data_IF_034230860015
#
_entry.id   IF_034230860015
#
_cell.length_a   1.000
_cell.length_b   1.000
_cell.length_c   1.000
_cell.angle_alpha   90.00
_cell.angle_beta   90.00
_cell.angle_gamma   90.00
#
_symmetry.space_group_name_H-M   'P 1'
#
loop_
_entity.id
_entity.type
_entity.pdbx_description
1 polymer ?
#
# COMPACT_ATOMS: atom_id res chain seq x y z
N UNK A 1 -40.62 22.37 15.33
CA UNK A 1 -40.06 23.10 13.96
C UNK A 1 -38.82 23.93 14.13
N UNK A 2 -38.31 23.99 12.50
CA UNK A 2 -36.77 24.42 12.47
C UNK A 2 -36.51 25.14 11.67
N UNK A 3 -35.74 26.24 12.23
CA UNK A 3 -35.34 27.65 11.64
C UNK A 3 -34.03 27.58 10.45
N UNK A 4 -34.10 28.13 9.36
CA UNK A 4 -33.12 27.74 8.54
C UNK A 4 -32.09 29.05 8.75
N UNK A 5 -30.53 28.27 9.06
CA UNK A 5 -29.64 29.00 9.83
C UNK A 5 -29.60 29.89 8.77
N UNK A 6 -29.41 29.89 6.95
CA UNK A 6 -28.90 30.48 6.24
C UNK A 6 -29.91 31.43 6.04
N UNK A 7 -31.37 31.30 5.96
CA UNK A 7 -32.37 32.62 5.99
C UNK A 7 -33.12 32.41 6.70
N UNK A 8 -33.13 32.27 7.56
CA UNK A 8 -34.26 32.66 9.20
C UNK A 8 -35.89 31.91 8.56
N UNK A 9 -35.81 31.32 7.61
CA UNK A 9 -37.75 30.66 7.14
C UNK A 9 -37.19 29.23 8.06
N UNK A 10 -38.65 29.43 8.64
CA UNK A 10 -39.45 28.51 9.69
C UNK A 10 -40.23 27.08 8.64
N UNK A 11 -39.55 25.53 9.28
CA UNK A 11 -39.78 24.58 8.24
C UNK A 11 -40.16 23.24 8.95
N UNK A 12 -40.96 22.50 8.48
CA UNK A 12 -41.00 21.24 9.73
C UNK A 12 -39.91 20.67 10.18
N UNK A 13 -39.84 19.80 11.37
CA UNK A 13 -39.38 19.33 12.05
C UNK A 13 -38.72 17.99 10.88
N UNK A 14 -39.24 17.75 10.11
CA UNK A 14 -39.10 16.28 9.36
C UNK A 14 -38.43 17.20 7.73
N UNK A 15 -38.12 17.88 7.84
CA UNK A 15 -37.81 18.74 6.68
C UNK A 15 -36.29 18.82 6.47
N UNK A 16 -35.69 17.69 5.46
CA UNK A 16 -34.35 17.63 5.21
C UNK A 16 -33.48 18.97 4.82
N UNK A 17 -34.11 19.60 3.92
CA UNK A 17 -33.79 21.10 3.43
C UNK A 17 -34.97 22.35 3.03
N UNK A 18 -34.37 23.64 3.17
CA UNK A 18 -35.19 24.69 3.53
C UNK A 18 -36.13 24.77 2.29
N UNK A 19 -37.55 25.16 2.33
CA UNK A 19 -38.12 25.41 1.63
C UNK A 19 -38.20 26.51 0.81
N UNK A 20 -37.82 27.65 1.83
CA UNK A 20 -37.38 28.80 0.64
C UNK A 20 -35.92 29.08 0.28
N UNK A 21 -34.63 28.45 0.75
CA UNK A 21 -33.43 28.77 0.13
C UNK A 21 -32.87 27.59 -0.79
N UNK A 22 -33.12 26.15 -0.29
CA UNK A 22 -32.43 24.86 -0.49
C UNK A 22 -31.34 24.66 0.48
N UNK A 23 -31.29 25.09 1.78
CA UNK A 23 -29.85 24.93 2.37
C UNK A 23 -30.27 23.71 3.13
N UNK A 24 -29.63 22.53 3.20
CA UNK A 24 -29.59 22.28 4.22
C UNK A 24 -30.08 22.55 5.56
N UNK A 25 -31.12 21.69 6.59
CA UNK A 25 -31.52 22.29 7.87
C UNK A 25 -30.94 21.00 8.70
N UNK A 26 -30.61 19.81 8.72
CA UNK A 26 -29.59 19.39 9.23
C UNK A 26 -28.24 19.06 8.70
N UNK A 27 -27.58 20.27 9.13
CA UNK A 27 -25.91 19.70 9.15
C UNK A 27 -25.70 18.69 9.24
N UNK A 28 -24.99 17.27 8.29
CA UNK A 28 -24.46 16.60 9.15
C UNK A 28 -23.19 16.80 9.75
N UNK A 29 -23.63 17.24 10.72
CA UNK A 29 -22.40 17.29 11.94
C UNK A 29 -23.03 15.94 12.73
N UNK A 30 -22.10 15.02 11.71
CA UNK A 30 -21.49 13.63 12.77
C UNK A 30 -20.77 14.50 13.77
N UNK A 31 -20.81 14.21 14.91
CA UNK A 31 -19.80 14.97 16.09
C UNK A 31 -18.87 14.37 15.22
N UNK A 32 -17.41 15.78 14.70
CA UNK A 32 -16.06 15.05 14.92
C UNK A 32 -15.72 14.89 15.93
N UNK A 33 -16.01 13.29 16.27
CA UNK A 33 -15.59 12.29 17.63
C UNK A 33 -13.87 12.73 17.72
N UNK A 34 -13.57 12.95 18.86
CA UNK A 34 -11.41 12.94 19.44
C UNK A 34 -11.36 11.41 18.40
N UNK A 35 -12.17 10.98 17.94
CA UNK A 35 -12.01 9.13 17.52
C UNK A 35 -10.62 9.52 16.03
N UNK A 36 -11.24 10.67 15.25
CA UNK A 36 -10.68 10.59 13.98
C UNK A 36 -8.74 10.93 14.42
N UNK A 37 -8.65 11.96 15.19
CA UNK A 37 -6.81 11.86 15.45
C UNK A 37 -5.87 10.26 15.71
N UNK A 38 -7.06 9.74 16.59
CA UNK A 38 -6.60 8.44 17.30
C UNK A 38 -6.56 7.22 15.73
N UNK A 39 -7.46 7.46 14.52
CA UNK A 39 -7.67 6.48 13.55
C UNK A 39 -6.49 7.16 12.54
N UNK A 40 -6.23 7.74 12.76
CA UNK A 40 -5.17 9.01 11.66
C UNK A 40 -3.83 8.23 11.76
N UNK A 41 -3.23 8.63 13.09
CA UNK A 41 -1.68 7.81 13.55
C UNK A 41 -1.91 5.85 13.15
N UNK A 42 -2.83 5.49 13.52
CA UNK A 42 -2.95 3.95 13.17
C UNK A 42 -2.81 3.88 11.96
N UNK A 43 -3.37 4.69 10.81
CA UNK A 43 -3.07 4.16 9.43
C UNK A 43 -2.25 4.57 8.89
N UNK A 44 -1.59 5.61 9.46
CA UNK A 44 0.01 5.84 8.73
C UNK A 44 1.26 4.61 9.91
N UNK A 45 1.08 4.30 11.15
CA UNK A 45 1.68 3.46 11.68
C UNK A 45 1.19 1.77 10.87
N UNK A 46 0.14 1.74 10.37
CA UNK A 46 0.07 0.76 9.76
C UNK A 46 0.59 0.02 8.37
N UNK A 47 0.62 1.82 8.01
CA UNK A 47 1.14 1.65 6.26
C UNK A 47 2.37 1.27 6.65
N UNK A 48 3.24 1.85 7.76
CA UNK A 48 4.38 1.21 8.46
C UNK A 48 4.93 0.20 8.39
N UNK A 49 3.97 -1.02 9.39
CA UNK A 49 4.29 -1.63 9.06
C UNK A 49 4.05 -2.73 8.40
N UNK A 50 3.41 -2.66 7.39
CA UNK A 50 3.11 -3.12 5.85
C UNK A 50 3.91 -3.04 5.30
N UNK A 51 4.26 -2.16 5.10
CA UNK A 51 5.45 -1.88 4.15
C UNK A 51 7.01 -2.55 4.57
N UNK A 52 7.10 -2.72 6.01
CA UNK A 52 8.21 -3.31 6.75
C UNK A 52 7.75 -4.66 6.44
N UNK A 53 7.01 -5.24 6.97
CA UNK A 53 6.79 -7.24 5.78
C UNK A 53 6.29 -7.09 4.99
N UNK A 54 6.38 -6.57 3.66
CA UNK A 54 6.22 -6.66 2.57
C UNK A 54 7.85 -7.09 2.22
N UNK A 55 9.00 -6.87 2.64
CA UNK A 55 10.23 -7.05 2.49
C UNK A 55 10.56 -8.26 3.84
N UNK A 56 10.31 -8.32 5.21
CA UNK A 56 10.63 -9.31 5.90
C UNK A 56 10.30 -10.38 5.40
N UNK A 57 9.08 -10.63 5.43
CA UNK A 57 8.42 -11.97 4.97
C UNK A 57 9.52 -12.28 3.71
N UNK A 58 9.47 -11.83 2.69
CA UNK A 58 10.38 -12.37 1.41
C UNK A 58 11.73 -12.54 2.38
N UNK A 59 12.54 -11.55 2.84
CA UNK A 59 13.87 -11.67 3.38
C UNK A 59 13.88 -13.01 4.47
N UNK A 60 13.25 -13.21 5.81
CA UNK A 60 13.12 -14.04 6.61
C UNK A 60 12.89 -16.06 5.72
N UNK A 61 12.12 -15.90 4.59
CA UNK A 61 11.91 -16.85 4.44
C UNK A 61 13.00 -16.98 3.28
N UNK A 62 14.17 -16.40 2.75
CA UNK A 62 15.07 -16.78 2.17
C UNK A 62 16.41 -16.99 3.13
N UNK A 63 16.38 -16.55 4.38
CA UNK A 63 17.39 -16.54 4.53
C UNK A 63 17.36 -17.87 5.93
N UNK A 64 15.62 -18.40 5.86
CA UNK A 64 15.49 -19.49 6.38
C UNK A 64 15.81 -21.19 5.87
N UNK A 65 15.05 -20.69 4.51
CA UNK A 65 15.84 -21.92 3.24
C UNK A 65 16.97 -22.09 3.36
N UNK A 66 17.91 -21.03 3.51
CA UNK A 66 19.16 -21.44 3.54
C UNK A 66 19.88 -21.99 4.44
N UNK A 67 19.25 -21.79 5.66
CA UNK A 67 19.45 -22.24 6.74
C UNK A 67 19.10 -23.57 6.78
N UNK A 68 18.18 -24.25 6.23
CA UNK A 68 17.57 -25.41 6.66
C UNK A 68 18.37 -26.48 5.26
N UNK A 69 18.63 -25.75 4.02
CA UNK A 69 19.24 -26.54 2.84
C UNK A 69 21.01 -26.66 3.87
N UNK A 70 21.20 -25.56 4.34
CA UNK A 70 22.81 -25.33 4.58
C UNK A 70 23.26 -26.57 5.98
N UNK A 71 21.88 -27.49 6.33
CA UNK A 71 22.03 -28.49 7.50
C UNK A 71 21.89 -29.93 6.77
N UNK A 72 21.67 -30.07 5.64
CA UNK A 72 21.71 -30.92 4.93
C UNK A 72 23.32 -31.59 3.81
N UNK A 73 24.15 -31.81 4.46
CA UNK A 73 25.31 -32.67 3.65
C UNK A 73 24.91 -34.22 3.12
N UNK A 74 24.48 -33.95 2.00
CA UNK A 74 24.70 -34.80 0.98
C UNK A 74 24.19 -35.32 -0.08
N UNK A 75 25.70 -35.31 -1.53
CA UNK A 75 25.04 -35.25 -2.72
C UNK A 75 23.87 -36.02 -3.40
N UNK A 76 23.21 -34.91 -4.31
CA UNK A 76 22.84 -35.87 -5.63
C UNK A 76 22.47 -34.79 -6.45
N UNK A 77 24.09 -34.77 -7.85
CA UNK A 77 23.55 -34.45 -9.05
C UNK A 77 22.97 -35.01 -9.90
N UNK A 78 21.75 -34.30 -10.12
CA UNK A 78 20.47 -34.41 -10.99
C UNK A 78 19.66 -33.50 -11.43
N UNK A 79 20.66 -32.56 -12.04
CA UNK A 79 20.36 -31.30 -12.83
C UNK A 79 20.56 -31.28 -14.18
N UNK A 80 19.09 -31.42 -14.25
CA UNK A 80 18.52 -31.18 -15.91
C UNK A 80 18.20 -29.97 -16.54
N UNK A 81 19.42 -29.31 -16.63
CA UNK A 81 19.89 -27.87 -17.06
C UNK A 81 18.75 -27.86 -18.35
N UNK A 82 17.67 -27.26 -18.00
CA UNK A 82 16.98 -26.85 -19.19
C UNK A 82 17.03 -25.16 -19.61
N UNK A 83 18.22 -25.33 -20.51
CA UNK A 83 18.65 -23.50 -20.89
C UNK A 83 17.28 -22.86 -22.02
N UNK A 84 16.62 -22.61 -21.11
CA UNK A 84 16.04 -21.47 -21.62
C UNK A 84 16.62 -20.09 -21.56
N UNK A 85 16.78 -19.69 -22.44
CA UNK A 85 17.39 -17.81 -22.38
C UNK A 85 17.49 -17.06 -20.67
N UNK A 86 17.65 -17.40 -19.64
CA UNK A 86 17.27 -16.84 -18.47
C UNK A 86 18.00 -15.86 -17.95
N UNK A 87 19.30 -15.54 -18.78
CA UNK A 87 19.65 -14.44 -18.21
C UNK A 87 19.31 -13.01 -18.46
N UNK A 88 18.24 -13.29 -19.24
CA UNK A 88 17.52 -11.67 -19.64
C UNK A 88 16.22 -11.53 -18.56
N UNK A 89 15.84 -12.68 -18.55
CA UNK A 89 15.05 -13.00 -17.01
C UNK A 89 15.13 -12.37 -15.66
N UNK A 90 16.47 -13.13 -15.43
CA UNK A 90 16.82 -12.88 -14.22
C UNK A 90 17.54 -11.50 -14.06
N UNK A 91 17.89 -10.81 -15.16
CA UNK A 91 18.12 -9.20 -14.74
C UNK A 91 16.83 -8.15 -14.75
N UNK A 92 15.72 -8.95 -15.40
CA UNK A 92 14.04 -7.92 -15.24
C UNK A 92 14.05 -7.99 -14.04
N UNK A 93 13.91 -9.29 -13.55
CA UNK A 93 13.96 -9.47 -12.07
C UNK A 93 14.80 -8.90 -10.85
N UNK A 94 15.71 -8.93 -10.98
CA UNK A 94 16.84 -8.21 -10.38
C UNK A 94 16.77 -6.68 -9.88
N UNK A 95 16.20 -5.99 -11.88
CA UNK A 95 16.31 -4.65 -11.65
C UNK A 95 14.54 -4.09 -10.80
N UNK A 96 13.63 -5.30 -10.96
CA UNK A 96 12.57 -5.40 -9.76
C UNK A 96 12.49 -5.15 -8.99
N UNK A 97 13.27 -5.77 -8.13
CA UNK A 97 13.88 -6.59 -6.64
C UNK A 97 14.46 -4.91 -6.46
N UNK A 98 15.43 -4.28 -7.23
CA UNK A 98 15.75 -2.88 -7.15
C UNK A 98 15.22 -1.90 -6.59
N UNK A 99 13.89 -1.96 -7.48
CA UNK A 99 12.85 -0.96 -7.67
C UNK A 99 12.11 -1.05 -6.11
N UNK A 100 11.60 -2.10 -6.11
CA UNK A 100 10.98 -2.64 -4.89
C UNK A 100 11.49 -2.41 -3.36
N UNK A 101 12.62 -2.67 -3.78
CA UNK A 101 13.78 -2.06 -2.25
C UNK A 101 14.14 -0.40 -2.26
N UNK A 102 13.92 0.60 -3.33
CA UNK A 102 13.65 1.82 -3.41
C UNK A 102 12.90 2.41 -3.12
N UNK A 103 11.13 1.59 -3.22
CA UNK A 103 9.67 1.96 -3.16
C UNK A 103 10.23 2.02 -1.66
N UNK A 104 10.56 0.90 -0.74
CA UNK A 104 10.74 0.64 0.73
C UNK A 104 11.45 1.28 1.31
N UNK A 105 12.80 1.93 0.96
CA UNK A 105 13.06 3.12 1.48
C UNK A 105 12.61 4.66 1.15
N UNK A 106 11.80 4.73 0.10
CA UNK A 106 11.02 5.61 0.47
C UNK A 106 9.60 5.31 1.02
N UNK A 107 9.42 4.51 1.33
CA UNK A 107 8.15 4.30 2.56
C UNK A 107 8.75 4.65 3.78
N UNK A 108 9.85 4.35 4.46
CA UNK A 108 10.74 4.67 5.02
C UNK A 108 10.74 6.29 5.90
N UNK A 109 11.30 7.13 4.41
CA UNK A 109 11.68 8.12 4.48
C UNK A 109 10.27 8.84 5.12
N UNK A 110 9.11 8.87 4.48
CA UNK A 110 7.25 9.02 4.49
C UNK A 110 7.28 8.99 6.22
N UNK A 111 7.85 8.70 7.16
CA UNK A 111 7.71 8.27 8.36
C UNK A 111 8.52 9.60 9.04
N UNK A 112 9.46 9.78 8.64
CA UNK A 112 10.31 11.08 9.71
C UNK A 112 10.08 12.36 8.95
N UNK A 113 9.36 12.58 7.75
CA UNK A 113 9.17 13.83 7.26
C UNK A 113 7.94 14.40 8.14
N UNK A 114 8.41 15.57 8.60
CA UNK A 114 6.87 16.26 9.10
C UNK A 114 6.82 17.93 8.31
N UNK A 115 7.10 17.76 6.83
CA UNK A 115 6.53 18.84 6.08
C UNK A 115 5.47 18.19 5.35
N UNK A 116 4.20 18.46 5.47
CA UNK A 116 2.85 18.33 5.33
C UNK A 116 2.81 17.95 3.41
N UNK A 117 3.25 18.90 2.52
CA UNK A 117 3.39 19.05 1.32
C UNK A 117 3.55 17.93 0.97
N UNK A 118 4.90 18.10 1.43
CA UNK A 118 6.37 16.83 0.90
C UNK A 118 5.80 15.35 1.28
N UNK A 119 5.26 15.54 1.93
CA UNK A 119 4.65 13.83 2.82
C UNK A 119 3.51 13.29 1.80
N UNK A 120 2.54 14.29 1.63
CA UNK A 120 1.28 14.01 0.26
C UNK A 120 2.14 13.50 -1.54
N UNK A 121 3.45 14.47 -1.72
CA UNK A 121 3.98 14.52 -2.80
C UNK A 121 4.57 13.02 -2.70
N UNK A 122 5.05 12.68 -1.17
CA UNK A 122 6.28 11.33 -1.32
C UNK A 122 4.99 10.06 -1.90
N UNK A 123 3.85 10.03 -0.91
CA UNK A 123 3.40 8.78 -0.98
C UNK A 123 2.08 8.69 -2.03
N UNK A 124 2.16 10.12 -3.10
CA UNK A 124 1.73 9.92 -4.16
C UNK A 124 2.50 9.18 -5.54
N UNK A 125 3.90 9.44 -4.92
CA UNK A 125 5.22 9.03 -6.01
C UNK A 125 5.10 7.75 -5.43
N UNK A 126 5.16 7.13 -4.14
CA UNK A 126 5.17 6.03 -3.84
C UNK A 126 4.38 5.21 -4.23
N UNK A 127 2.79 5.38 -4.30
CA UNK A 127 1.87 4.67 -4.80
C UNK A 127 2.06 4.50 -6.23
N UNK A 128 2.67 5.12 -6.99
CA UNK A 128 2.77 4.86 -8.52
C UNK A 128 3.62 4.23 -9.20
N UNK A 129 4.96 4.59 -8.06
CA UNK A 129 6.63 3.42 -8.82
C UNK A 129 5.93 2.31 -8.41
N UNK A 130 5.20 1.72 -6.61
CA UNK A 130 4.57 0.45 -6.38
C UNK A 130 3.82 -0.03 -7.18
N UNK A 131 3.25 0.45 -7.93
CA UNK A 131 2.03 -0.20 -9.08
C UNK A 131 2.84 -0.60 -10.43
N UNK A 132 3.59 0.99 -10.83
CA UNK A 132 4.33 0.27 -11.98
C UNK A 132 5.11 -0.79 -11.76
N UNK A 133 5.98 -0.75 -10.63
CA UNK A 133 6.34 -2.31 -10.42
C UNK A 133 5.79 -3.50 -10.58
N UNK A 134 4.74 -3.74 -9.65
CA UNK A 134 3.96 -4.57 -9.57
C UNK A 134 3.56 -5.12 -11.10
N UNK A 135 3.15 -4.46 -11.74
CA UNK A 135 2.68 -4.66 -13.27
C UNK A 135 3.69 -4.92 -14.46
N UNK A 136 5.43 -4.44 -13.93
CA UNK A 136 6.47 -5.11 -14.71
C UNK A 136 6.90 -6.59 -13.70
N UNK A 137 6.55 -6.77 -12.70
CA UNK A 137 6.91 -7.87 -11.78
C UNK A 137 5.59 -9.09 -12.25
N UNK A 138 4.54 -8.92 -12.88
CA UNK A 138 3.31 -9.74 -13.23
C UNK A 138 4.18 -10.34 -14.50
N UNK A 139 4.11 -8.57 -15.94
CA UNK A 139 4.72 -9.33 -17.37
C UNK A 139 5.54 -10.11 -17.01
N UNK A 140 6.70 -10.10 -16.40
CA UNK A 140 8.01 -10.67 -16.03
C UNK A 140 7.47 -12.14 -15.48
N UNK A 141 7.12 -12.00 -14.60
CA UNK A 141 6.74 -13.40 -13.58
C UNK A 141 5.56 -14.59 -14.59
N UNK A 142 4.93 -13.94 -15.05
CA UNK A 142 3.67 -14.62 -15.51
C UNK A 142 3.91 -15.80 -15.39
N UNK A 143 5.13 -16.10 -16.69
CA UNK A 143 5.01 -17.71 -17.20
C UNK A 143 5.82 -18.62 -16.34
N UNK A 144 6.25 -17.79 -15.09
CA UNK A 144 6.87 -18.47 -14.39
C UNK A 144 5.80 -19.26 -13.17
N UNK A 145 5.27 -18.77 -12.96
CA UNK A 145 3.69 -18.86 -12.04
C UNK A 145 3.15 -19.94 -12.83
N UNK A 146 2.80 -19.88 -14.16
CA UNK A 146 2.23 -20.93 -14.98
C UNK A 146 2.98 -22.71 -14.77
N UNK A 147 4.22 -22.14 -14.89
CA UNK A 147 5.02 -22.92 -14.80
C UNK A 147 5.86 -23.98 -13.40
N UNK A 148 4.96 -22.97 -12.61
CA UNK A 148 5.21 -23.58 -10.85
C UNK A 148 4.21 -24.55 -10.00
N UNK A 149 3.11 -24.35 -11.25
CA UNK A 149 1.20 -24.55 -10.85
C UNK A 149 0.68 -23.85 -9.79
N UNK A 150 1.02 -22.64 -9.76
CA UNK A 150 0.89 -21.23 -8.95
C UNK A 150 1.52 -21.00 -7.83
N UNK A 151 2.41 -22.34 -7.76
CA UNK A 151 3.40 -22.10 -6.67
C UNK A 151 4.11 -20.57 -6.09
N UNK A 152 4.59 -19.96 -7.77
CA UNK A 152 5.04 -18.77 -7.71
C UNK A 152 4.31 -17.51 -7.24
N UNK A 153 2.91 -17.52 -7.16
CA UNK A 153 2.35 -16.67 -7.52
C UNK A 153 2.68 -16.11 -5.39
N UNK A 154 3.13 -17.06 -5.13
CA UNK A 154 3.66 -15.96 -3.76
C UNK A 154 4.79 -14.97 -3.62
N UNK A 155 5.54 -15.17 -4.57
CA UNK A 155 6.10 -13.56 -5.12
C UNK A 155 5.12 -12.67 -5.46
N UNK A 156 4.27 -12.73 -5.51
CA UNK A 156 3.30 -11.28 -5.70
C UNK A 156 2.82 -10.77 -4.75
N UNK A 157 3.21 -11.40 -3.35
CA UNK A 157 2.41 -11.01 -1.57
C UNK A 157 3.39 -9.98 -1.33
N UNK A 158 4.61 -9.43 -2.17
CA UNK A 158 5.30 -8.19 -1.20
C UNK A 158 4.73 -6.99 -2.08
N UNK A 159 4.41 -7.40 -3.35
CA UNK A 159 4.13 -6.01 -4.62
C UNK A 159 2.90 -5.49 -3.54
N UNK A 160 2.06 -6.63 -3.51
CA UNK A 160 0.59 -6.87 -2.86
C UNK A 160 0.44 -5.48 -1.56
N UNK A 161 1.47 -6.01 -0.91
CA UNK A 161 1.63 -5.43 0.56
C UNK A 161 2.02 -3.91 0.47
N UNK A 162 3.13 -3.90 -0.57
CA UNK A 162 3.24 -2.53 -0.75
C UNK A 162 2.55 -1.23 -1.51
N UNK A 163 1.65 -2.13 -2.40
CA UNK A 163 0.16 -1.34 -2.82
C UNK A 163 -0.48 -0.59 -1.73
N UNK A 164 -0.69 -1.61 -0.76
CA UNK A 164 -1.96 -1.47 0.30
C UNK A 164 -1.21 -0.46 1.06
N UNK A 165 0.05 -0.44 1.73
CA UNK A 165 0.55 0.58 2.36
C UNK A 165 0.75 1.65 1.19
N UNK A 166 1.09 1.87 0.31
CA UNK A 166 0.56 3.23 -0.73
C UNK A 166 -0.60 3.49 -0.37
N UNK A 167 -1.75 3.07 -0.28
CA UNK A 167 -3.12 3.40 -0.21
C UNK A 167 -2.83 3.94 1.37
N UNK A 168 -2.34 3.44 2.32
CA UNK A 168 -2.91 4.07 3.31
C UNK A 168 -1.79 4.99 4.06
N UNK A 169 -0.47 4.88 2.98
CA UNK A 169 0.04 6.32 3.47
C UNK A 169 -0.57 7.58 2.55
N UNK A 170 -1.34 7.52 1.56
CA UNK A 170 -1.74 8.58 0.90
C UNK A 170 -3.43 9.10 1.82
N UNK A 171 -4.22 7.82 2.58
CA UNK A 171 -5.54 8.49 3.15
C UNK A 171 -4.55 8.90 4.31
N UNK A 172 -3.84 8.46 5.06
CA UNK A 172 -2.69 8.94 6.15
C UNK A 172 -2.40 10.47 5.55
N UNK A 173 -1.77 10.51 4.83
CA UNK A 173 -0.94 12.28 4.42
C UNK A 173 -2.45 13.28 3.91
N UNK A 174 -3.17 12.64 3.84
CA UNK A 174 -4.55 13.26 3.05
C UNK A 174 -5.13 13.82 4.39
N UNK A 175 -5.12 13.10 5.41
CA UNK A 175 -5.90 13.59 6.91
C UNK A 175 -5.12 14.56 7.47
N UNK A 176 -3.99 14.86 7.29
CA UNK A 176 -3.72 16.00 7.67
C UNK A 176 -3.44 17.42 7.13
N UNK A 177 -3.03 17.02 5.44
CA UNK A 177 -3.81 18.14 4.53
C UNK A 177 -4.65 18.53 4.95
N UNK A 178 -5.87 18.51 6.04
CA UNK A 178 -7.15 18.92 6.34
C UNK A 178 -7.15 19.68 7.38
N UNK A 179 -5.67 20.12 7.88
CA UNK A 179 -5.36 20.44 9.11
C UNK A 179 -4.50 21.91 8.63
#
# INVERSE_FOLDING_TARGET
MIYCRKCGCQNDENSRYCVKCGAALYDNISPKNGNDNNNKSKSLFAAHLINILAVAIPAALLIAVNLFMGSSGDSSEGNITFSIDADLSEAYINIAAIIGLAVFIIGLIIYFIKQQKAKMLLSIIYISVAVCDFVFLIATWSFYVLMTCGLGAVMYVPGILQIIAGILFLIGSKSYAAR
#
